data_IF_372561203567
#
_entry.id   IF_372561203567
#
_cell.length_a   1.000
_cell.length_b   1.000
_cell.length_c   1.000
_cell.angle_alpha   90.00
_cell.angle_beta   90.00
_cell.angle_gamma   90.00
#
_symmetry.space_group_name_H-M   'P 1'
#
loop_
_entity.id
_entity.type
_entity.pdbx_description
1 polymer ?
#
# COMPACT_ATOMS: atom_id res chain seq x y z
N UNK A 1 10.13 -39.68 11.74
CA UNK A 1 9.52 -39.38 11.89
C UNK A 1 8.73 -38.17 11.02
N UNK A 2 7.03 -37.37 10.78
CA UNK A 2 6.90 -36.70 9.87
C UNK A 2 6.92 -35.37 10.23
N UNK A 3 7.57 -34.07 10.30
CA UNK A 3 8.16 -32.89 11.08
C UNK A 3 6.63 -32.29 10.63
N UNK A 4 6.05 -31.65 11.62
CA UNK A 4 4.92 -31.16 12.05
C UNK A 4 4.67 -30.41 11.12
N UNK A 5 3.59 -30.53 10.03
CA UNK A 5 2.83 -29.45 8.72
C UNK A 5 3.19 -27.84 9.45
N UNK A 6 3.70 -27.15 8.87
CA UNK A 6 3.92 -25.54 9.29
C UNK A 6 2.63 -25.18 8.66
N UNK A 7 1.73 -24.09 9.41
CA UNK A 7 1.52 -23.45 9.12
C UNK A 7 1.40 -22.21 7.74
N UNK A 8 0.87 -21.94 7.12
CA UNK A 8 1.16 -21.08 6.24
C UNK A 8 -0.36 -20.30 5.94
N UNK A 9 -0.38 -18.87 5.95
CA UNK A 9 -1.22 -17.79 5.70
C UNK A 9 -0.88 -17.75 4.20
N UNK A 10 -1.81 -17.01 3.78
CA UNK A 10 -1.54 -16.75 1.90
C UNK A 10 -3.22 -16.12 1.87
N UNK A 11 -2.18 -15.42 0.58
CA UNK A 11 -3.55 -14.44 -0.28
C UNK A 11 -3.44 -14.29 -1.49
N UNK A 12 -4.50 -14.83 -2.64
CA UNK A 12 -4.48 -14.40 -4.57
C UNK A 12 -5.29 -13.37 -4.76
N UNK A 13 -4.86 -12.48 -5.33
CA UNK A 13 -5.16 -11.77 -5.89
C UNK A 13 -5.40 -12.19 -7.40
N UNK A 14 -6.54 -11.80 -7.85
CA UNK A 14 -6.65 -11.78 -9.22
C UNK A 14 -7.08 -10.94 -9.75
N UNK A 15 -6.53 -10.30 -11.27
CA UNK A 15 -7.42 -9.14 -11.68
C UNK A 15 -7.00 -10.08 -13.39
N UNK A 16 -8.33 -9.29 -14.14
CA UNK A 16 -7.90 -9.76 -15.57
C UNK A 16 -6.64 -9.56 -16.02
N UNK A 17 -5.75 -8.40 -16.10
CA UNK A 17 -4.49 -8.14 -16.34
C UNK A 17 -3.15 -9.25 -15.89
N UNK A 18 -3.72 -9.87 -14.31
CA UNK A 18 -2.10 -10.35 -13.65
C UNK A 18 -2.88 -11.31 -12.19
N UNK A 19 -2.29 -11.92 -11.93
CA UNK A 19 -2.50 -12.80 -10.80
C UNK A 19 -1.46 -12.78 -9.65
N UNK A 20 -1.16 -12.25 -8.57
CA UNK A 20 -0.43 -12.19 -7.75
C UNK A 20 -0.74 -12.85 -6.34
N UNK A 21 0.36 -13.95 -5.52
CA UNK A 21 -0.12 -15.00 -4.77
C UNK A 21 1.11 -13.98 -3.79
N UNK A 22 0.47 -13.91 -2.43
CA UNK A 22 1.14 -14.03 -1.03
C UNK A 22 1.00 -15.37 0.02
N UNK A 23 2.13 -15.09 0.30
CA UNK A 23 2.65 -16.22 1.42
C UNK A 23 3.44 -16.01 2.75
N UNK A 24 3.02 -15.96 3.53
CA UNK A 24 3.64 -16.02 4.95
C UNK A 24 3.32 -17.36 5.95
N UNK A 25 4.75 -17.71 5.74
CA UNK A 25 4.99 -19.12 6.80
C UNK A 25 4.60 -18.90 8.22
N UNK A 26 4.06 -19.73 9.04
CA UNK A 26 3.95 -19.82 10.43
C UNK A 26 4.95 -20.53 10.56
N UNK A 27 5.92 -19.99 11.96
CA UNK A 27 7.68 -20.94 12.28
C UNK A 27 6.82 -21.08 13.59
N UNK A 28 5.78 -21.09 14.25
CA UNK A 28 5.14 -21.81 15.26
C UNK A 28 4.47 -23.17 15.16
N UNK A 29 4.58 -23.94 16.16
CA UNK A 29 3.68 -25.00 15.97
C UNK A 29 2.48 -25.09 15.66
N UNK A 30 1.51 -25.95 15.01
CA UNK A 30 0.18 -26.52 15.51
C UNK A 30 -0.17 -26.43 16.45
N UNK A 31 -0.77 -25.99 17.31
CA UNK A 31 -1.37 -26.62 18.76
C UNK A 31 -2.22 -27.80 18.90
N UNK A 32 -1.73 -28.96 19.44
CA UNK A 32 -2.19 -30.43 19.74
C UNK A 32 -3.23 -29.81 20.71
N UNK A 33 -4.59 -30.43 21.18
CA UNK A 33 -5.10 -30.14 22.24
C UNK A 33 -4.84 -31.10 23.42
N UNK A 34 -3.62 -31.78 23.02
CA UNK A 34 -3.59 -33.36 24.48
C UNK A 34 -2.10 -32.97 24.87
N UNK A 35 -1.29 -31.53 24.98
CA UNK A 35 -0.42 -31.40 25.51
C UNK A 35 -0.24 -30.77 26.00
N UNK A 36 0.74 -30.66 28.33
CA UNK A 36 0.69 -29.71 28.73
C UNK A 36 1.14 -28.64 27.82
N UNK A 37 1.99 -28.58 27.04
CA UNK A 37 2.36 -27.24 26.22
C UNK A 37 1.90 -26.54 25.86
N UNK A 38 0.32 -27.00 25.12
CA UNK A 38 -0.95 -26.98 24.55
C UNK A 38 -0.83 -25.22 24.33
N UNK A 39 -1.20 -24.54 26.21
CA UNK A 39 -0.98 -23.39 26.09
C UNK A 39 0.09 -22.34 25.73
N UNK A 40 0.83 -22.30 25.63
CA UNK A 40 2.19 -21.98 25.29
C UNK A 40 2.03 -22.11 24.00
N UNK A 41 2.17 -22.90 23.85
CA UNK A 41 2.19 -23.04 21.76
C UNK A 41 1.11 -22.28 21.24
N UNK A 42 -0.15 -22.22 21.76
CA UNK A 42 -0.98 -21.93 21.11
C UNK A 42 -1.10 -20.17 21.12
N UNK A 43 -1.06 -19.54 22.29
CA UNK A 43 -0.15 -18.24 22.52
C UNK A 43 1.25 -18.06 21.27
N UNK A 44 2.05 -18.68 21.63
CA UNK A 44 3.52 -18.49 20.38
C UNK A 44 2.45 -18.67 19.34
N UNK A 45 1.55 -19.04 18.71
CA UNK A 45 0.99 -20.03 17.23
C UNK A 45 0.21 -18.83 16.88
N UNK A 46 -0.99 -18.31 17.75
CA UNK A 46 -1.76 -16.89 17.73
C UNK A 46 -0.84 -15.62 17.59
N UNK A 47 0.38 -15.30 18.05
CA UNK A 47 1.11 -14.40 18.45
C UNK A 47 1.69 -14.13 17.18
N UNK A 48 2.36 -15.36 16.37
CA UNK A 48 2.79 -15.27 14.77
C UNK A 48 1.71 -14.96 13.90
N UNK A 49 0.73 -15.46 14.15
CA UNK A 49 -0.54 -15.46 12.89
C UNK A 49 -0.67 -14.42 13.13
N UNK A 50 -1.53 -13.08 14.01
CA UNK A 50 -1.38 -12.04 14.28
C UNK A 50 -0.48 -11.09 13.07
N UNK A 51 1.11 -10.91 13.57
CA UNK A 51 2.11 -10.61 13.26
C UNK A 51 1.86 -10.85 11.53
N UNK A 52 2.01 -11.84 10.93
CA UNK A 52 1.89 -12.50 9.69
C UNK A 52 0.58 -12.00 9.12
N UNK A 53 -0.17 -11.88 10.04
CA UNK A 53 -1.93 -11.04 9.01
C UNK A 53 -1.59 -9.44 8.57
N UNK A 54 -0.92 -9.24 10.24
CA UNK A 54 -0.61 -7.47 9.70
C UNK A 54 0.34 -7.52 8.95
N UNK A 55 1.38 -8.08 8.56
CA UNK A 55 2.12 -7.99 7.74
C UNK A 55 1.87 -8.38 6.11
N UNK A 56 0.87 -9.22 6.08
CA UNK A 56 0.27 -9.50 4.96
C UNK A 56 -0.62 -8.10 4.45
N UNK A 57 -1.34 -7.96 5.47
CA UNK A 57 -2.32 -6.61 5.03
C UNK A 57 -1.22 -5.36 4.63
N UNK A 58 -0.17 -5.21 5.08
CA UNK A 58 0.83 -4.00 4.74
C UNK A 58 1.64 -4.86 3.29
N UNK A 59 1.50 -5.64 2.89
CA UNK A 59 2.37 -6.55 1.62
C UNK A 59 0.86 -5.99 0.24
N UNK A 60 -0.55 -6.69 1.05
CA UNK A 60 -1.52 -6.49 0.01
C UNK A 60 -1.45 -4.91 -0.49
N UNK A 61 -1.84 -3.52 0.74
CA UNK A 61 -1.98 -2.52 0.54
C UNK A 61 -0.44 -1.54 0.15
N UNK A 62 0.59 -2.07 0.00
CA UNK A 62 1.30 -1.42 -1.20
C UNK A 62 1.74 -2.18 -2.47
N UNK A 63 0.80 -3.17 -2.24
CA UNK A 63 0.89 -3.88 -4.18
C UNK A 63 -0.33 -3.28 -4.58
N UNK A 64 -1.44 -2.73 -3.62
CA UNK A 64 -2.34 -2.29 -4.59
C UNK A 64 -2.24 -0.87 -4.89
N UNK A 65 -1.34 -0.06 -4.17
CA UNK A 65 -1.33 1.29 -3.70
C UNK A 65 -0.38 1.37 -5.46
N UNK A 66 0.78 0.65 -4.83
CA UNK A 66 1.22 0.78 -6.88
C UNK A 66 0.44 0.34 -7.91
N UNK A 67 -0.24 -0.83 -7.52
CA UNK A 67 -0.94 -0.83 -8.90
C UNK A 67 -1.75 0.10 -9.26
N UNK A 68 -2.58 1.27 -8.68
CA UNK A 68 -3.53 1.84 -9.14
C UNK A 68 -2.65 2.72 -9.07
N UNK A 69 -1.10 3.27 -8.93
CA UNK A 69 -0.48 4.14 -9.53
C UNK A 69 -0.08 4.58 -10.83
N UNK A 70 0.44 2.97 -10.91
CA UNK A 70 0.91 2.26 -12.39
C UNK A 70 -0.30 2.66 -13.60
N UNK A 71 -2.07 2.07 -13.14
CA UNK A 71 -2.93 2.01 -13.98
C UNK A 71 -3.42 4.02 -13.96
N UNK A 72 -2.79 4.43 -12.99
CA UNK A 72 -3.38 6.01 -13.40
C UNK A 72 -2.24 6.36 -14.44
N UNK A 73 -0.71 6.19 -14.06
CA UNK A 73 -0.13 7.07 -15.10
C UNK A 73 -0.48 6.29 -16.79
N UNK A 74 -0.89 4.68 -16.76
CA UNK A 74 -1.14 4.46 -18.18
C UNK A 74 -2.56 5.12 -18.47
N UNK A 75 -3.63 5.29 -18.05
CA UNK A 75 -4.43 6.27 -18.18
C UNK A 75 -3.91 7.22 -18.64
N UNK A 76 -3.08 8.25 -18.00
CA UNK A 76 -2.62 9.49 -18.25
C UNK A 76 -2.33 9.49 -19.91
N UNK A 77 -1.26 8.35 -20.28
CA UNK A 77 -0.37 8.24 -21.52
C UNK A 77 -1.30 8.01 -22.64
N UNK A 78 -2.79 7.11 -22.23
CA UNK A 78 -3.77 6.74 -23.12
C UNK A 78 -4.58 7.33 -23.74
N UNK A 79 -4.52 8.48 -22.73
CA UNK A 79 -5.78 9.74 -23.47
C UNK A 79 -7.01 9.30 -23.11
N UNK A 80 -7.21 8.14 -22.42
CA UNK A 80 -8.87 7.67 -22.12
C UNK A 80 -9.17 8.11 -20.92
N UNK A 81 -9.61 9.65 -20.76
CA UNK A 81 -10.14 10.36 -19.13
C UNK A 81 -11.31 9.48 -18.57
N UNK A 82 -11.53 8.36 -18.31
CA UNK A 82 -12.87 7.59 -17.53
C UNK A 82 -13.06 8.52 -16.28
N UNK A 83 -13.80 9.47 -16.23
CA UNK A 83 -14.72 9.48 -15.16
C UNK A 83 -15.03 8.31 -14.30
N UNK A 84 -15.14 8.54 -12.93
CA UNK A 84 -14.87 10.06 -12.10
C UNK A 84 -13.80 9.40 -10.97
N UNK A 85 -13.29 10.36 -10.40
CA UNK A 85 -12.56 10.43 -8.54
C UNK A 85 -11.28 10.84 -8.23
N UNK A 86 -11.30 11.99 -8.82
CA UNK A 86 -10.16 13.11 -8.21
C UNK A 86 -8.46 12.92 -8.40
N UNK A 87 -8.32 13.46 -9.84
CA UNK A 87 -7.47 14.18 -9.79
C UNK A 87 -7.34 15.02 -11.17
N UNK A 88 -7.93 15.83 -11.31
CA UNK A 88 -6.87 17.26 -11.92
C UNK A 88 -6.05 17.37 -11.96
N UNK A 89 -5.14 17.07 -12.44
CA UNK A 89 -3.73 17.40 -12.63
C UNK A 89 -2.69 16.62 -13.49
N UNK A 90 -3.38 17.70 -14.80
CA UNK A 90 -2.92 16.72 -15.93
C UNK A 90 -2.93 18.40 -17.07
N UNK A 91 -3.17 19.10 -16.47
CA UNK A 91 -2.59 21.44 -17.12
C UNK A 91 -2.27 22.39 -16.32
N UNK A 92 -2.04 21.77 -15.21
CA UNK A 92 -1.14 23.43 -14.05
C UNK A 92 0.17 23.37 -14.39
N UNK A 93 1.12 22.49 -15.38
CA UNK A 93 2.25 22.97 -15.44
C UNK A 93 2.66 24.54 -16.38
N UNK A 94 1.58 25.28 -16.67
CA UNK A 94 1.56 26.49 -16.98
C UNK A 94 0.88 27.38 -16.62
N UNK A 95 -0.30 27.34 -15.88
CA UNK A 95 -0.90 28.24 -15.41
C UNK A 95 -0.18 28.93 -13.78
N UNK A 96 0.75 27.92 -12.98
CA UNK A 96 1.26 28.24 -11.61
C UNK A 96 2.65 29.20 -12.15
N UNK A 97 2.94 28.96 -13.06
CA UNK A 97 3.74 30.03 -13.59
C UNK A 97 3.48 31.69 -14.01
N UNK A 98 2.67 31.69 -14.11
CA UNK A 98 1.66 33.23 -14.34
C UNK A 98 1.36 34.19 -13.28
N UNK A 99 1.23 33.28 -11.79
CA UNK A 99 1.16 33.58 -10.76
C UNK A 99 2.23 34.67 -9.85
N UNK A 100 3.58 33.92 -10.60
CA UNK A 100 4.89 34.47 -9.73
C UNK A 100 5.24 35.59 -9.85
N UNK A 101 4.68 36.22 -10.76
CA UNK A 101 5.13 37.67 -12.29
C UNK A 101 4.63 39.00 -11.11
N UNK A 102 3.77 38.74 -10.12
CA UNK A 102 3.32 39.65 -9.71
C UNK A 102 3.31 39.77 -8.12
N UNK A 103 4.07 39.42 -7.71
CA UNK A 103 5.03 39.32 -6.32
C UNK A 103 6.33 39.76 -6.57
N UNK A 104 6.43 40.66 -7.09
CA UNK A 104 7.52 41.52 -7.43
C UNK A 104 7.96 43.01 -8.42
N UNK A 105 7.77 43.46 -6.87
CA UNK A 105 8.46 44.92 -6.77
C UNK A 105 7.68 45.61 -5.62
N UNK A 106 7.77 45.65 -4.28
CA UNK A 106 7.01 46.34 -3.53
C UNK A 106 8.33 47.92 -3.16
N UNK A 107 7.81 48.66 -4.54
CA UNK A 107 8.57 50.19 -4.60
C UNK A 107 8.61 50.62 -3.07
N UNK A 108 9.34 50.46 -3.00
CA UNK A 108 9.93 51.60 -1.84
C UNK A 108 9.69 52.70 -1.74
N UNK A 109 8.64 53.53 -1.38
CA UNK A 109 7.72 54.49 -1.06
C UNK A 109 8.61 54.80 -0.44
N UNK A 110 9.83 55.92 -0.47
CA UNK A 110 10.66 56.69 0.36
C UNK A 110 9.80 56.96 2.10
N UNK A 111 10.36 57.33 3.26
CA UNK A 111 9.86 57.63 4.41
C UNK A 111 10.21 59.44 3.90
N UNK A 112 9.66 60.47 4.60
CA UNK A 112 9.51 61.83 4.82
C UNK A 112 8.22 61.99 3.84
N UNK A 113 7.81 62.91 5.12
CA UNK A 113 7.60 64.39 5.76
C UNK A 113 6.59 64.32 6.63
#
# INVERSE_FOLDING_TARGET
MADPAKATLGATYTSPSSVKTFTNPISAPFPSSETPTAVKDKVSYLSELRASTKQLQEEINVFLTQKMQEDTASARTTGTEGHEGGSKKGEENSKDELMEEDYGEEEIGDEED
#
